data_IF_742950809573
#
_entry.id   IF_742950809573
#
_cell.length_a   1.000
_cell.length_b   1.000
_cell.length_c   1.000
_cell.angle_alpha   90.00
_cell.angle_beta   90.00
_cell.angle_gamma   90.00
#
_symmetry.space_group_name_H-M   'P 1'
#
loop_
_entity.id
_entity.type
_entity.pdbx_description
1 polymer ?
#
# COMPACT_ATOMS: atom_id res chain seq x y z
N UNK A 1 18.13 45.25 -10.86
CA UNK A 1 19.07 43.82 -10.20
C UNK A 1 17.66 42.75 -10.04
N UNK A 2 17.54 42.19 -10.70
CA UNK A 2 16.08 40.95 -11.10
C UNK A 2 16.54 39.86 -9.97
N UNK A 3 16.38 40.01 -8.53
CA UNK A 3 17.30 38.29 -7.52
C UNK A 3 15.75 37.66 -7.74
N UNK A 4 15.87 36.65 -8.87
CA UNK A 4 14.77 35.61 -8.70
C UNK A 4 15.55 34.86 -7.54
N UNK A 5 15.19 34.41 -6.67
CA UNK A 5 15.40 33.06 -5.94
C UNK A 5 14.22 33.25 -4.78
N UNK A 6 13.29 32.24 -4.85
CA UNK A 6 12.16 31.93 -4.35
C UNK A 6 11.40 31.03 -5.40
N UNK A 7 11.87 30.32 -6.27
CA UNK A 7 10.72 29.06 -6.69
C UNK A 7 11.29 27.62 -6.63
N UNK A 8 13.07 27.50 -6.68
CA UNK A 8 13.24 26.23 -6.14
C UNK A 8 13.18 25.70 -4.94
N UNK A 9 13.20 26.36 -3.65
CA UNK A 9 12.86 26.06 -3.08
C UNK A 9 11.45 25.09 -2.28
N UNK A 10 10.41 25.60 -2.74
CA UNK A 10 9.56 25.37 -2.99
C UNK A 10 8.94 23.59 -3.58
N UNK A 11 9.85 23.85 -4.61
CA UNK A 11 9.85 22.80 -5.75
C UNK A 11 10.32 21.63 -4.92
N UNK A 12 11.40 21.77 -3.87
CA UNK A 12 11.84 20.77 -3.72
C UNK A 12 11.09 20.01 -2.49
N UNK A 13 10.60 20.48 -1.63
CA UNK A 13 9.50 19.91 -0.61
C UNK A 13 8.59 19.20 -1.60
N UNK A 14 7.61 19.67 -1.93
CA UNK A 14 6.62 18.90 -3.27
C UNK A 14 7.16 17.76 -4.10
N UNK A 15 8.26 17.30 -4.24
CA UNK A 15 9.29 16.27 -4.66
C UNK A 15 9.70 14.92 -3.45
N UNK A 16 9.73 15.44 -2.38
CA UNK A 16 10.82 14.88 -1.04
C UNK A 16 8.73 14.20 -0.46
N UNK A 17 7.70 15.47 -0.76
CA UNK A 17 6.54 14.57 0.27
C UNK A 17 5.96 13.57 -0.82
N UNK A 18 6.04 13.63 -2.18
CA UNK A 18 5.40 12.57 -2.61
C UNK A 18 6.33 11.53 -2.97
N UNK A 19 7.82 11.17 -2.97
CA UNK A 19 8.69 10.18 -2.89
C UNK A 19 8.61 9.58 -1.64
N UNK A 20 8.39 10.63 -0.44
CA UNK A 20 7.90 10.07 0.98
C UNK A 20 6.35 8.99 0.76
N UNK A 21 5.46 9.89 0.39
CA UNK A 21 4.22 8.92 -0.25
C UNK A 21 4.07 7.83 -0.34
N UNK A 22 4.84 8.06 -1.81
CA UNK A 22 5.57 6.54 -2.38
C UNK A 22 5.95 5.68 -1.56
N UNK A 23 7.24 5.82 -0.81
CA UNK A 23 7.54 4.89 -0.31
C UNK A 23 7.28 4.44 0.67
N UNK A 24 6.12 5.59 1.47
CA UNK A 24 5.23 4.64 2.43
C UNK A 24 4.52 3.69 2.06
N UNK A 25 3.50 4.03 0.82
CA UNK A 25 2.62 2.86 0.05
C UNK A 25 3.23 1.64 -0.45
N UNK A 26 4.04 1.63 -0.70
CA UNK A 26 5.42 0.56 -1.05
C UNK A 26 5.39 -0.44 0.01
N UNK A 27 5.84 0.12 1.32
CA UNK A 27 5.77 -0.53 2.43
C UNK A 27 4.81 -0.59 2.95
N UNK A 28 3.82 -0.25 3.41
CA UNK A 28 2.72 -0.55 3.47
C UNK A 28 1.83 -1.86 2.73
N UNK A 29 2.28 -1.80 1.20
CA UNK A 29 1.89 -2.99 0.25
C UNK A 29 2.51 -3.95 0.73
N UNK A 30 4.12 -3.95 0.64
CA UNK A 30 5.09 -5.34 1.51
C UNK A 30 4.67 -5.45 2.45
N UNK A 31 3.95 -4.61 3.70
CA UNK A 31 3.43 -5.33 5.39
C UNK A 31 1.89 -6.26 4.80
N UNK A 32 1.46 -5.75 3.82
CA UNK A 32 0.47 -6.19 3.76
C UNK A 32 0.45 -7.60 3.16
N UNK A 33 1.09 -7.52 2.02
CA UNK A 33 1.53 -9.17 1.71
C UNK A 33 2.18 -10.06 2.66
N UNK A 34 3.03 -9.56 3.83
CA UNK A 34 3.35 -10.66 4.67
C UNK A 34 1.89 -10.84 5.81
N UNK A 35 1.43 -9.54 6.01
CA UNK A 35 0.06 -10.01 6.67
C UNK A 35 -0.83 -11.16 6.05
N UNK A 36 -1.24 -10.98 4.78
CA UNK A 36 -1.87 -11.45 4.09
C UNK A 36 -0.97 -13.20 3.42
N UNK A 37 0.24 -13.30 3.69
CA UNK A 37 0.64 -14.50 3.98
C UNK A 37 0.79 -15.48 5.03
N UNK A 38 0.69 -14.63 6.14
CA UNK A 38 1.23 -14.90 7.60
C UNK A 38 -0.99 -15.63 7.90
N UNK A 39 -1.70 -14.68 7.29
CA UNK A 39 -3.07 -15.22 7.83
C UNK A 39 -3.81 -16.56 6.59
N UNK A 40 -3.06 -16.74 5.79
CA UNK A 40 -3.17 -17.39 5.05
C UNK A 40 -2.29 -19.02 5.39
N UNK A 41 -1.19 -18.66 5.89
CA UNK A 41 -0.71 -19.89 6.46
C UNK A 41 -1.44 -20.46 7.58
N UNK A 42 -1.95 -19.25 8.35
CA UNK A 42 -2.73 -20.00 9.93
C UNK A 42 -3.81 -20.58 9.36
N UNK A 43 -4.66 -20.14 8.27
CA UNK A 43 -5.86 -20.55 7.69
C UNK A 43 -5.76 -22.39 7.33
N UNK A 44 -4.54 -22.73 6.67
CA UNK A 44 -4.14 -23.72 6.21
C UNK A 44 -4.23 -24.96 7.13
N UNK A 45 -3.70 -24.36 8.70
CA UNK A 45 -3.13 -25.60 9.55
C UNK A 45 -4.52 -25.39 10.32
N UNK A 46 -5.25 -24.36 10.79
CA UNK A 46 -6.28 -24.44 11.99
C UNK A 46 -7.22 -25.52 11.59
N UNK A 47 -8.26 -26.30 12.31
CA UNK A 47 -9.24 -27.34 12.27
C UNK A 47 -10.45 -26.59 13.40
N UNK A 48 -10.07 -25.87 14.15
CA UNK A 48 -11.04 -24.70 15.55
C UNK A 48 -12.29 -24.16 14.16
N UNK A 49 -13.38 -24.61 14.46
CA UNK A 49 -14.53 -23.80 13.67
C UNK A 49 -14.77 -22.17 13.70
N UNK A 50 -14.53 -21.88 14.79
CA UNK A 50 -14.53 -20.50 15.69
C UNK A 50 -12.93 -19.66 14.94
N UNK A 51 -11.78 -20.29 14.84
CA UNK A 51 -10.69 -19.36 14.46
C UNK A 51 -10.48 -19.79 12.63
N UNK A 52 -11.26 -20.38 12.06
CA UNK A 52 -11.75 -20.66 10.80
C UNK A 52 -12.28 -19.68 10.23
N UNK A 53 -13.36 -18.98 11.15
CA UNK A 53 -14.13 -17.70 10.81
C UNK A 53 -12.92 -16.68 11.43
N UNK A 54 -12.90 -16.71 12.08
CA UNK A 54 -11.46 -15.78 12.56
C UNK A 54 -10.61 -15.49 11.38
N UNK A 55 -10.03 -16.46 10.67
CA UNK A 55 -9.14 -16.32 9.69
C UNK A 55 -9.78 -15.73 8.28
N UNK A 56 -11.06 -16.74 8.22
CA UNK A 56 -11.89 -15.83 6.86
C UNK A 56 -11.84 -14.24 6.73
N UNK A 57 -12.34 -13.79 8.16
CA UNK A 57 -12.73 -12.58 8.25
C UNK A 57 -10.92 -11.92 8.59
N UNK A 58 -10.21 -12.01 9.03
CA UNK A 58 -8.52 -11.75 9.14
C UNK A 58 -8.27 -11.29 7.53
N UNK A 59 -8.28 -12.85 6.81
CA UNK A 59 -7.95 -13.03 5.57
C UNK A 59 -8.65 -11.63 4.74
N UNK A 60 -10.19 -11.45 4.67
CA UNK A 60 -10.96 -10.64 3.74
C UNK A 60 -10.33 -9.05 4.40
N UNK A 61 -10.08 -8.66 5.42
CA UNK A 61 -9.50 -7.61 5.76
C UNK A 61 -8.36 -7.22 5.29
N UNK A 62 -7.31 -7.91 5.32
CA UNK A 62 -6.22 -7.72 4.92
C UNK A 62 -6.37 -7.74 3.02
N UNK A 63 -6.93 -8.47 2.40
CA UNK A 63 -7.38 -8.28 1.00
C UNK A 63 -7.90 -7.12 0.76
N UNK A 64 -8.86 -6.35 1.93
CA UNK A 64 -9.68 -4.94 1.64
C UNK A 64 -8.71 -4.01 1.29
N UNK A 65 -7.54 -4.17 2.79
CA UNK A 65 -6.46 -3.09 2.57
C UNK A 65 -5.51 -3.31 1.62
N UNK A 66 -5.00 -4.26 0.87
CA UNK A 66 -4.47 -4.32 -0.07
C UNK A 66 -5.19 -3.84 -1.30
N UNK A 67 -5.77 -4.00 -1.87
CA UNK A 67 -7.31 -3.35 -2.90
C UNK A 67 -7.21 -1.67 -2.48
N UNK A 68 -7.32 -1.60 -1.40
CA UNK A 68 -7.50 0.20 -1.45
C UNK A 68 -5.67 0.44 -1.60
N UNK A 69 -4.33 -0.34 -0.65
CA UNK A 69 -3.30 0.48 -1.24
C UNK A 69 -2.80 0.45 -2.63
N UNK A 70 -3.67 -0.44 -3.39
CA UNK A 70 -3.74 -0.79 -4.64
C UNK A 70 -4.13 0.50 -5.47
N UNK A 71 -5.21 0.68 -4.97
CA UNK A 71 -6.14 2.04 -5.73
C UNK A 71 -5.32 3.15 -5.29
N UNK A 72 -4.36 3.40 -4.29
CA UNK A 72 -3.99 4.35 -3.97
C UNK A 72 -2.43 4.68 -4.62
N UNK A 73 -1.83 3.71 -4.59
CA UNK A 73 -0.83 3.68 -5.82
C UNK A 73 -0.87 4.07 -7.31
N UNK A 74 -2.09 3.40 -8.11
CA UNK A 74 -2.86 3.65 -9.04
C UNK A 74 -2.57 4.89 -9.50
N UNK A 75 -3.25 5.85 -8.14
CA UNK A 75 -3.87 7.47 -8.28
C UNK A 75 -2.28 8.29 -8.28
N UNK A 76 -1.50 7.38 -7.68
CA UNK A 76 0.08 8.33 -7.51
C UNK A 76 0.55 7.74 -9.03
N UNK A 77 0.35 6.89 -10.04
CA UNK A 77 1.13 6.93 -10.76
C UNK A 77 1.85 5.76 -10.96
N UNK A 78 1.73 5.26 -9.62
CA UNK A 78 3.01 4.27 -9.83
C UNK A 78 2.93 3.08 -10.04
N UNK A 79 2.05 2.78 -10.93
CA UNK A 79 1.31 1.68 -11.46
C UNK A 79 1.16 1.70 -12.88
N UNK A 80 2.32 1.31 -14.25
CA UNK A 80 1.73 1.47 -15.30
C UNK A 80 0.46 0.94 -15.62
N UNK A 81 -0.72 1.28 -16.02
CA UNK A 81 -2.24 1.68 -16.44
C UNK A 81 -1.89 -0.09 -17.22
N UNK A 82 -0.94 -0.97 -17.33
CA UNK A 82 -1.40 -1.74 -18.19
C UNK A 82 -2.16 -3.09 -17.99
N UNK A 83 -2.10 -3.40 -16.35
CA UNK A 83 -2.87 -4.90 -15.45
C UNK A 83 -4.15 -4.60 -15.36
N UNK A 84 -4.90 -4.15 -15.84
CA UNK A 84 -6.05 -4.15 -15.54
C UNK A 84 -7.16 -4.67 -16.96
N UNK A 85 -6.91 -5.38 -17.57
CA UNK A 85 -7.53 -6.36 -18.58
C UNK A 85 -7.98 -7.72 -18.20
#
# INVERSE_FOLDING_TARGET
>A
MKICFRQTIYNHQTIDEREQQMNSILADLDKTRRDLEDAYAGFDNVTDPDLIDCYIYEVNSVLKRYKFLLEQAAKINLLPEEELV
#
